data_IF_582000140467
#
_entry.id   IF_582000140467
#
_cell.length_a   1.000
_cell.length_b   1.000
_cell.length_c   1.000
_cell.angle_alpha   90.00
_cell.angle_beta   90.00
_cell.angle_gamma   90.00
#
_symmetry.space_group_name_H-M   'P 1'
#
loop_
_entity.id
_entity.type
_entity.pdbx_description
1 polymer ?
#
# COMPACT_ATOMS: atom_id res chain seq x y z
N UNK A 1 12.34 -11.28 6.66
CA UNK A 1 11.05 -10.57 6.51
C UNK A 1 11.77 -9.32 5.52
N UNK A 2 11.06 -8.62 5.06
CA UNK A 2 11.48 -7.72 3.63
C UNK A 2 10.70 -6.22 4.44
N UNK A 3 11.35 -5.20 4.52
CA UNK A 3 10.10 -3.92 5.08
C UNK A 3 10.21 -3.27 3.51
N UNK A 4 9.04 -2.38 2.61
CA UNK A 4 8.89 -2.05 1.68
C UNK A 4 7.92 -0.72 1.79
N UNK A 5 8.82 0.47 1.18
CA UNK A 5 8.04 1.57 1.71
C UNK A 5 6.76 1.56 0.30
N UNK A 6 5.72 1.65 0.17
CA UNK A 6 4.93 2.10 -0.56
C UNK A 6 4.02 3.17 -0.73
N UNK A 7 4.27 3.98 -1.94
CA UNK A 7 3.59 5.14 -2.33
C UNK A 7 2.33 5.22 -3.38
N UNK A 8 1.00 5.73 -2.60
CA UNK A 8 0.23 6.01 -4.27
C UNK A 8 0.16 7.09 -5.21
N UNK A 9 0.61 6.50 -6.55
CA UNK A 9 1.61 7.49 -7.22
C UNK A 9 -0.13 7.94 -8.27
N UNK A 10 -0.75 6.96 -8.67
CA UNK A 10 -2.07 7.31 -9.45
C UNK A 10 -2.99 6.22 -8.88
N UNK A 11 -4.21 7.38 -8.44
CA UNK A 11 -5.61 7.32 -8.18
C UNK A 11 -6.36 8.03 -8.76
N UNK A 12 -7.31 7.03 -9.65
CA UNK A 12 -8.83 7.75 -10.36
C UNK A 12 -9.67 8.55 -9.73
N UNK A 13 -9.30 8.10 -7.71
CA UNK A 13 -9.50 8.90 -6.96
C UNK A 13 -8.53 9.86 -6.12
N UNK A 14 -9.05 11.17 -6.10
CA UNK A 14 -8.00 12.28 -5.46
C UNK A 14 -7.49 11.57 -4.46
N UNK A 15 -8.26 11.07 -3.25
CA UNK A 15 -7.93 10.12 -1.80
C UNK A 15 -6.94 9.67 -1.60
N UNK A 16 -6.46 8.46 -2.40
CA UNK A 16 -5.13 7.86 -1.82
C UNK A 16 -3.75 8.41 -2.66
N UNK A 17 -3.80 9.51 -3.55
CA UNK A 17 -2.43 10.12 -4.03
C UNK A 17 -1.88 10.52 -2.88
N UNK A 18 -0.42 10.02 -2.77
CA UNK A 18 0.24 10.89 -1.70
C UNK A 18 0.21 10.10 -0.50
N UNK A 19 -0.70 9.09 -0.30
CA UNK A 19 -0.27 8.09 0.93
C UNK A 19 0.98 7.11 0.55
N UNK A 20 1.36 7.35 2.25
CA UNK A 20 2.46 6.10 1.89
C UNK A 20 2.59 5.42 3.34
N UNK A 21 2.88 4.23 2.91
CA UNK A 21 2.94 3.32 3.99
C UNK A 21 3.75 2.28 3.66
N UNK A 22 4.16 1.42 5.57
CA UNK A 22 5.25 0.55 5.40
C UNK A 22 4.02 -1.07 5.35
N UNK A 23 4.85 -1.64 4.50
CA UNK A 23 4.32 -3.18 4.20
C UNK A 23 5.21 -4.32 5.15
N UNK A 24 5.50 -5.00 5.77
CA UNK A 24 6.45 -5.57 6.16
C UNK A 24 5.92 -7.37 5.52
N UNK A 25 6.52 -7.90 4.52
CA UNK A 25 6.36 -8.51 4.14
C UNK A 25 7.05 -10.04 4.39
N UNK A 26 6.59 -11.81 4.51
CA UNK A 26 7.92 -12.70 4.47
C UNK A 26 8.09 -13.09 3.13
N UNK A 27 7.67 -13.03 2.29
CA UNK A 27 7.43 -13.80 0.72
C UNK A 27 7.77 -12.61 -0.33
N UNK A 28 8.54 -12.37 -0.73
CA UNK A 28 8.48 -11.76 -1.93
C UNK A 28 7.74 -9.74 -1.88
N UNK A 29 7.17 -9.37 -2.92
CA UNK A 29 7.08 -8.55 -3.14
C UNK A 29 5.93 -7.97 -2.37
N UNK A 30 5.47 -6.87 -1.95
CA UNK A 30 4.05 -6.65 -1.66
C UNK A 30 2.81 -6.81 -2.42
N UNK A 31 1.59 -7.73 -1.80
CA UNK A 31 0.64 -7.41 -2.73
C UNK A 31 -0.24 -6.27 -2.42
N UNK A 32 -1.53 -6.62 -3.47
CA UNK A 32 -2.47 -5.75 -3.08
C UNK A 32 -3.26 -5.86 -1.64
N UNK A 33 -3.53 -7.39 -0.94
CA UNK A 33 -3.65 -7.03 0.23
C UNK A 33 -3.05 -6.58 1.21
N UNK A 34 -1.42 -6.72 1.32
CA UNK A 34 -0.47 -6.10 2.01
C UNK A 34 -0.55 -4.65 2.31
N UNK A 35 -0.22 -4.00 0.76
CA UNK A 35 -0.70 -2.53 0.80
C UNK A 35 -2.12 -2.16 1.57
N UNK A 36 -3.24 -3.20 1.07
CA UNK A 36 -4.37 -2.71 1.95
C UNK A 36 -4.29 -2.30 3.19
N UNK A 37 -4.36 -3.54 4.29
CA UNK A 37 -3.91 -3.81 5.16
C UNK A 37 -2.93 -3.00 5.94
N UNK A 38 -1.85 -2.29 5.44
CA UNK A 38 -0.89 -1.36 6.18
C UNK A 38 -1.74 0.05 5.91
N UNK A 39 -2.68 0.41 4.91
CA UNK A 39 -2.92 1.88 4.72
C UNK A 39 -3.98 1.36 6.04
N UNK A 40 -5.22 1.12 5.50
CA UNK A 40 -5.86 0.77 6.87
C UNK A 40 -5.55 1.07 8.06
N UNK A 41 -4.82 0.31 8.66
CA UNK A 41 -4.02 0.26 10.04
C UNK A 41 -3.38 1.76 10.22
N UNK A 42 -2.94 2.13 9.34
CA UNK A 42 -2.36 3.63 9.33
C UNK A 42 -2.69 4.83 9.28
N UNK A 43 -4.24 4.66 8.77
CA UNK A 43 -4.64 6.14 8.40
C UNK A 43 -5.91 5.28 9.24
N UNK A 44 -6.63 4.42 9.73
CA UNK A 44 -7.86 4.09 10.85
C UNK A 44 -9.25 4.12 9.88
N UNK A 45 -8.65 3.49 8.60
CA UNK A 45 -10.16 4.14 7.98
C UNK A 45 -9.63 2.54 7.25
N UNK A 46 -11.57 1.78 7.25
CA UNK A 46 -11.56 0.68 6.04
C UNK A 46 -11.50 0.84 4.82
N UNK A 47 -10.75 0.32 3.94
CA UNK A 47 -11.00 0.51 2.42
C UNK A 47 -11.45 -1.15 1.87
N UNK A 48 -12.31 -1.41 2.65
CA UNK A 48 -13.03 -2.69 2.09
C UNK A 48 -13.65 -2.88 1.15
N UNK A 49 -13.56 -1.33 0.33
CA UNK A 49 -14.68 -0.76 -0.58
C UNK A 49 -13.54 -0.73 -2.20
N UNK A 50 -12.31 -0.47 -1.48
CA UNK A 50 -10.82 -0.06 -2.35
C UNK A 50 -10.79 -1.20 -3.32
N UNK A 51 -10.48 -1.00 -4.93
CA UNK A 51 -9.69 -1.96 -5.41
C UNK A 51 -8.18 -1.44 -5.30
N UNK A 52 -7.88 -1.68 -4.78
CA UNK A 52 -6.26 -1.43 -4.98
C UNK A 52 -5.40 -2.19 -5.73
N UNK A 53 -4.76 -1.72 -6.74
CA UNK A 53 -4.51 -1.94 -8.06
C UNK A 53 -2.46 -1.74 -7.58
N UNK A 54 -2.16 -2.81 -7.67
CA UNK A 54 -0.44 -2.74 -7.27
C UNK A 54 0.08 -1.71 -8.24
N UNK A 55 -0.04 -1.82 -9.66
CA UNK A 55 0.66 -0.72 -10.70
C UNK A 55 0.14 1.20 -10.17
N UNK A 56 -0.78 0.90 -9.08
CA UNK A 56 -1.05 2.71 -8.41
C UNK A 56 -0.09 2.75 -7.51
N UNK A 57 0.94 2.05 -6.89
CA UNK A 57 1.35 1.86 -5.90
C UNK A 57 3.15 1.34 -6.31
N UNK A 58 3.78 2.67 -6.06
CA UNK A 58 5.25 2.72 -6.03
C UNK A 58 5.95 1.97 -4.70
N UNK A 59 5.82 0.82 -4.45
CA UNK A 59 6.90 0.10 -3.31
C UNK A 59 8.67 -0.36 -3.76
N UNK A 60 9.13 0.45 -2.73
CA UNK A 60 10.98 0.74 -2.71
C UNK A 60 10.89 -0.08 -1.68
N UNK A 61 11.87 -1.45 -2.08
CA UNK A 61 12.52 -2.31 -0.71
C UNK A 61 13.19 -1.47 0.18
N UNK A 62 13.31 -1.26 1.26
CA UNK A 62 13.76 -0.35 2.44
C UNK A 62 14.83 -1.12 3.11
N UNK A 63 14.29 -2.58 3.48
CA UNK A 63 15.30 -3.60 4.30
C UNK A 63 14.70 -4.95 4.12
#
# INVERSE_FOLDING_TARGET
MKLYKCECQNSSGKTLKGMNVEVITSIGDPKSEDIKKAVERKYGVSLSSLSINLNQWDCILIS
#
